data_IF_541027631161
#
_entry.id   IF_541027631161
#
_cell.length_a   1.000
_cell.length_b   1.000
_cell.length_c   1.000
_cell.angle_alpha   90.00
_cell.angle_beta   90.00
_cell.angle_gamma   90.00
#
_symmetry.space_group_name_H-M   'P 1'
#
loop_
_entity.id
_entity.type
_entity.pdbx_description
1 polymer ?
#
# COMPACT_ATOMS: atom_id res chain seq x y z
N UNK A 1 6.51 -0.47 40.60
CA UNK A 1 6.97 -0.86 39.56
C UNK A 1 6.09 -1.41 38.67
N UNK A 2 6.33 -0.33 37.30
CA UNK A 2 5.74 -0.13 35.92
C UNK A 2 6.02 -0.80 35.12
N UNK A 3 5.73 -2.03 35.33
CA UNK A 3 5.68 -2.68 33.56
C UNK A 3 5.56 -2.24 32.65
N UNK A 4 6.78 -1.40 32.31
CA UNK A 4 6.15 -0.71 30.99
C UNK A 4 6.43 -1.85 29.47
N UNK A 5 5.61 -2.09 29.91
CA UNK A 5 5.28 -3.32 28.66
C UNK A 5 6.17 -2.55 26.89
N UNK A 6 6.97 -2.72 26.85
CA UNK A 6 7.78 -2.89 25.34
C UNK A 6 7.77 -3.56 24.59
N UNK A 7 6.37 -3.58 23.90
CA UNK A 7 6.20 -4.46 22.80
C UNK A 7 7.56 -4.21 21.97
N UNK A 8 8.31 -5.68 22.34
CA UNK A 8 9.87 -6.37 21.33
C UNK A 8 8.62 -7.14 20.46
N UNK A 9 9.21 -6.32 18.68
CA UNK A 9 9.10 -6.74 17.54
C UNK A 9 10.30 -7.79 17.86
N UNK A 10 9.66 -8.95 17.27
CA UNK A 10 10.34 -10.59 16.64
C UNK A 10 10.70 -10.07 15.24
N UNK A 11 11.83 -10.77 14.49
CA UNK A 11 12.53 -10.48 13.40
C UNK A 11 11.42 -10.94 12.45
N UNK A 12 10.61 -12.53 13.12
CA UNK A 12 9.24 -12.87 12.42
C UNK A 12 8.14 -12.40 12.16
N UNK A 13 7.96 -11.98 13.18
CA UNK A 13 6.57 -10.52 12.91
C UNK A 13 6.76 -9.73 12.60
N UNK A 14 8.06 -8.88 12.37
CA UNK A 14 8.49 -8.31 11.36
C UNK A 14 8.05 -8.55 10.18
N UNK A 15 9.31 -9.38 9.45
CA UNK A 15 9.38 -9.69 8.02
C UNK A 15 8.06 -10.36 7.45
N UNK A 16 7.51 -11.16 8.57
CA UNK A 16 5.91 -11.47 8.63
C UNK A 16 4.66 -11.03 8.24
N UNK A 17 4.61 -9.48 9.05
CA UNK A 17 4.28 -8.79 9.02
C UNK A 17 4.18 -7.75 8.09
N UNK A 18 5.78 -7.52 7.20
CA UNK A 18 5.73 -6.92 6.44
C UNK A 18 5.20 -7.48 5.12
N UNK A 19 5.41 -8.86 4.44
CA UNK A 19 5.22 -9.95 3.38
C UNK A 19 3.14 -9.76 3.51
N UNK A 20 3.08 -10.32 4.50
CA UNK A 20 1.40 -10.54 4.86
C UNK A 20 0.83 -9.04 4.67
N UNK A 21 1.44 -8.39 5.46
CA UNK A 21 0.48 -7.16 4.98
C UNK A 21 1.11 -5.91 4.10
N UNK A 22 1.92 -6.33 3.43
CA UNK A 22 2.25 -5.82 1.77
C UNK A 22 0.93 -6.66 0.63
N UNK A 23 0.97 -7.94 0.96
CA UNK A 23 -0.12 -8.75 -0.33
C UNK A 23 -1.29 -8.50 0.12
N UNK A 24 -1.95 -8.31 1.46
CA UNK A 24 -3.10 -7.66 1.88
C UNK A 24 -3.83 -6.45 1.24
N UNK A 25 -3.09 -5.86 1.46
CA UNK A 25 -2.51 -4.23 1.17
C UNK A 25 -3.01 -4.05 -0.48
N UNK A 26 -1.59 -4.46 -0.86
CA UNK A 26 -2.35 -4.92 -2.34
C UNK A 26 -3.26 -5.21 -3.33
N UNK A 27 -3.85 -6.34 -2.51
CA UNK A 27 -5.10 -6.77 -3.05
C UNK A 27 -6.08 -6.17 -2.58
N UNK A 28 -6.53 -5.08 -1.80
CA UNK A 28 -7.27 -4.27 -1.32
C UNK A 28 -7.12 -3.38 -2.19
N UNK A 29 -5.83 -2.56 -2.70
CA UNK A 29 -5.43 -1.26 -3.29
C UNK A 29 -6.07 -1.57 -4.61
N UNK A 30 -5.55 -3.05 -5.28
CA UNK A 30 -5.61 -3.55 -6.62
C UNK A 30 -6.96 -3.56 -6.84
N UNK A 31 -7.52 -4.31 -6.40
CA UNK A 31 -9.25 -3.63 -6.43
C UNK A 31 -9.81 -2.86 -6.56
N UNK A 32 -9.43 -1.97 -5.75
CA UNK A 32 -9.90 -0.66 -6.04
C UNK A 32 -9.62 0.21 -7.57
N UNK A 33 -8.23 0.06 -7.53
CA UNK A 33 -7.60 0.65 -9.11
C UNK A 33 -8.00 -0.42 -10.33
N UNK A 34 -8.61 -1.96 -10.30
CA UNK A 34 -9.33 -2.45 -11.02
C UNK A 34 -10.55 -1.99 -11.11
N UNK A 35 -11.25 -1.42 -10.21
CA UNK A 35 -12.97 -1.64 -10.76
C UNK A 35 -12.61 0.34 -10.86
N UNK A 36 -11.92 0.88 -10.39
CA UNK A 36 -12.56 2.28 -10.30
C UNK A 36 -11.96 2.85 -11.56
N UNK A 37 -11.41 2.36 -12.50
CA UNK A 37 -10.72 3.09 -13.70
C UNK A 37 -9.94 2.15 -14.56
N UNK A 38 -9.95 0.78 -14.23
CA UNK A 38 -8.88 -0.32 -14.99
C UNK A 38 -7.46 0.32 -14.70
N UNK A 39 -7.03 0.53 -13.86
CA UNK A 39 -5.36 1.06 -13.84
C UNK A 39 -4.56 0.03 -13.52
N UNK A 40 -4.25 -1.42 -12.79
CA UNK A 40 -3.90 -2.39 -12.86
C UNK A 40 -3.84 -2.55 -14.26
N UNK A 41 -4.79 -2.52 -15.41
CA UNK A 41 -4.73 -3.32 -16.32
C UNK A 41 -3.28 -2.32 -17.39
N UNK A 42 -3.43 -0.87 -16.88
CA UNK A 42 -2.55 0.37 -17.86
C UNK A 42 -1.24 -0.09 -17.23
N UNK A 43 -1.13 -0.65 -15.95
CA UNK A 43 0.39 -1.12 -15.70
C UNK A 43 0.91 -2.37 -16.70
N UNK A 44 -0.25 -3.19 -16.59
CA UNK A 44 0.51 -4.41 -17.27
C UNK A 44 0.31 -4.15 -19.16
N UNK A 45 -0.11 -3.08 -19.71
CA UNK A 45 -0.33 -2.95 -21.08
C UNK A 45 0.74 -2.26 -21.30
N UNK A 46 1.68 -1.76 -20.52
CA UNK A 46 3.01 -1.40 -20.34
C UNK A 46 4.20 -2.20 -20.48
N UNK A 47 3.77 -3.58 -20.58
CA UNK A 47 4.92 -4.48 -20.19
C UNK A 47 4.55 -5.61 -21.14
N UNK A 48 3.61 -5.93 -21.79
CA UNK A 48 2.78 -7.03 -22.94
C UNK A 48 1.84 -7.03 -23.86
N UNK A 49 1.61 -7.61 -24.35
CA UNK A 49 0.27 -7.91 -25.75
C UNK A 49 -1.23 -7.83 -24.55
N UNK A 50 -1.96 -7.01 -25.13
CA UNK A 50 -3.25 -6.93 -24.51
C UNK A 50 -3.89 -7.55 -23.75
N UNK A 51 -4.10 -8.81 -24.63
CA UNK A 51 -4.87 -10.32 -23.84
C UNK A 51 -3.87 -10.50 -22.62
N UNK A 52 -2.87 -10.24 -22.38
CA UNK A 52 -1.81 -10.82 -20.74
C UNK A 52 -2.02 -9.55 -20.06
N UNK A 53 -2.34 -8.79 -20.42
CA UNK A 53 -2.51 -6.86 -19.43
C UNK A 53 -2.50 -7.23 -18.45
N UNK A 54 -3.92 -8.05 -18.09
CA UNK A 54 -4.55 -7.93 -16.78
C UNK A 54 -3.72 -8.70 -15.69
N UNK A 55 -3.41 -9.94 -16.15
CA UNK A 55 -2.84 -10.80 -15.83
C UNK A 55 -1.20 -10.71 -14.77
N UNK A 56 -0.62 -10.06 -15.89
CA UNK A 56 1.16 -9.29 -15.66
C UNK A 56 0.80 -7.60 -14.89
N UNK A 57 -0.16 -7.36 -15.40
CA UNK A 57 -0.15 -6.06 -14.43
C UNK A 57 -0.33 -6.37 -12.95
N UNK A 58 -1.48 -7.20 -12.73
CA UNK A 58 -1.59 -7.97 -11.33
C UNK A 58 -0.41 -8.18 -10.76
N UNK A 59 0.48 -9.24 -11.21
CA UNK A 59 1.54 -9.74 -11.06
C UNK A 59 2.37 -8.60 -10.44
N UNK A 60 2.87 -7.69 -11.34
CA UNK A 60 3.63 -6.50 -10.93
C UNK A 60 3.10 -6.17 -10.00
N UNK A 61 1.83 -5.96 -9.64
CA UNK A 61 1.32 -5.07 -8.92
C UNK A 61 1.74 -5.48 -7.49
N UNK A 62 1.59 -6.89 -7.52
CA UNK A 62 1.60 -7.83 -6.05
C UNK A 62 2.97 -7.73 -5.92
N UNK A 63 3.85 -7.91 -6.49
CA UNK A 63 5.47 -7.72 -6.20
C UNK A 63 6.10 -6.45 -5.32
N UNK A 64 5.59 -5.82 -6.13
CA UNK A 64 5.91 -4.32 -5.93
C UNK A 64 5.38 -4.31 -4.79
N UNK A 65 3.90 -4.66 -4.47
CA UNK A 65 3.59 -4.53 -2.89
C UNK A 65 4.21 -4.86 -1.71
N UNK A 66 4.21 -6.30 -1.89
CA UNK A 66 5.13 -6.95 -1.08
C UNK A 66 6.46 -6.46 -0.79
N UNK A 67 7.30 -6.30 -1.53
CA UNK A 67 8.32 -5.28 -1.48
C UNK A 67 8.18 -3.93 -0.86
N UNK A 68 7.42 -3.59 -0.87
CA UNK A 68 6.95 -1.87 -0.47
C UNK A 68 6.41 -2.43 1.24
N UNK A 69 5.68 -3.28 1.13
CA UNK A 69 5.68 -3.97 2.75
C UNK A 69 6.76 -4.25 3.32
N UNK A 70 7.74 -5.01 2.96
CA UNK A 70 9.20 -5.20 3.30
C UNK A 70 9.49 -4.09 4.07
N UNK A 71 9.80 -3.13 2.62
CA UNK A 71 10.03 -1.94 3.23
C UNK A 71 9.82 -0.99 4.30
N UNK A 72 8.18 -1.01 4.61
CA UNK A 72 7.64 -0.57 5.26
C UNK A 72 7.88 -1.49 6.76
N UNK A 73 7.85 -2.27 6.57
CA UNK A 73 8.23 -3.21 7.82
C UNK A 73 9.64 -2.82 8.28
N UNK A 74 10.86 -2.50 7.47
CA UNK A 74 12.09 -2.45 7.57
C UNK A 74 12.43 -1.02 8.31
N UNK A 75 11.73 -0.15 7.97
CA UNK A 75 11.53 1.15 8.52
C UNK A 75 10.86 1.19 9.80
N UNK A 76 9.45 0.96 9.75
CA UNK A 76 8.66 0.56 10.98
C UNK A 76 9.99 -0.23 12.10
N UNK A 77 10.54 -1.23 12.20
CA UNK A 77 11.61 -1.96 12.99
C UNK A 77 12.66 -1.25 13.62
N UNK A 78 12.89 0.08 13.10
CA UNK A 78 13.91 0.90 13.50
C UNK A 78 13.59 1.20 14.55
N UNK A 79 14.77 1.74 15.70
CA UNK A 79 14.52 1.99 17.29
C UNK A 79 13.87 3.41 17.15
N UNK A 80 14.75 3.95 16.28
CA UNK A 80 13.87 5.42 16.33
C UNK A 80 12.69 5.65 15.93
N UNK A 81 12.05 5.09 15.09
CA UNK A 81 10.74 4.64 14.56
C UNK A 81 9.87 4.29 15.72
N UNK A 82 10.01 3.00 16.34
CA UNK A 82 9.61 2.36 17.40
C UNK A 82 9.08 3.16 18.85
N UNK A 83 10.74 4.33 19.13
CA UNK A 83 10.19 5.08 19.73
C UNK A 83 8.36 6.80 19.93
N UNK A 84 8.52 6.22 18.28
CA UNK A 84 6.76 6.86 18.20
C UNK A 84 5.70 6.32 17.78
N UNK A 85 5.69 4.95 18.40
CA UNK A 85 4.91 4.14 18.07
C UNK A 85 4.36 3.09 19.15
N UNK A 86 3.65 3.73 19.99
CA UNK A 86 3.08 3.05 21.55
C UNK A 86 1.92 2.14 20.92
N UNK A 87 0.87 2.58 20.11
CA UNK A 87 -0.10 2.30 20.00
C UNK A 87 -0.90 1.46 18.65
N UNK A 88 -1.86 0.69 18.24
CA UNK A 88 -2.27 0.12 16.71
C UNK A 88 -2.67 1.32 16.20
N UNK A 89 -3.34 2.24 16.19
CA UNK A 89 -3.18 4.25 15.42
C UNK A 89 -2.12 4.38 14.95
N UNK A 90 -0.86 4.22 15.81
CA UNK A 90 0.52 5.10 15.54
C UNK A 90 0.69 4.33 14.24
N UNK A 91 0.47 2.86 14.34
CA UNK A 91 1.40 2.32 13.01
C UNK A 91 -0.31 2.30 12.07
N UNK A 92 -1.43 2.57 12.24
CA UNK A 92 -2.04 3.13 10.94
C UNK A 92 -1.85 4.53 10.39
N UNK A 93 -1.58 5.00 11.40
CA UNK A 93 -1.44 6.76 10.73
C UNK A 93 0.29 6.61 9.74
N UNK A 94 0.87 5.35 10.57
CA UNK A 94 2.12 5.42 9.95
C UNK A 94 2.43 4.32 8.64
N UNK A 95 1.52 4.05 8.33
CA UNK A 95 0.73 3.30 6.85
C UNK A 95 0.17 4.40 6.30
N UNK A 96 -0.73 4.91 6.69
CA UNK A 96 -1.40 6.31 5.80
C UNK A 96 -0.14 6.95 5.11
N UNK A 97 0.86 7.60 6.25
CA UNK A 97 1.59 8.20 5.88
C UNK A 97 2.82 7.72 4.44
N UNK A 98 2.95 6.84 4.84
CA UNK A 98 3.86 5.78 4.26
C UNK A 98 3.15 5.21 2.51
N UNK A 99 2.05 5.17 2.73
CA UNK A 99 1.06 5.16 1.66
C UNK A 99 0.95 6.32 0.64
N UNK A 100 0.82 7.26 1.20
CA UNK A 100 0.70 8.62 0.66
C UNK A 100 1.75 9.21 -0.08
N UNK A 101 2.93 9.40 0.64
CA UNK A 101 4.39 9.14 0.32
C UNK A 101 4.47 8.27 -0.79
N UNK A 102 4.54 7.18 -0.85
CA UNK A 102 4.37 5.83 -1.66
C UNK A 102 3.48 6.17 -3.24
N UNK A 103 2.30 6.94 -2.97
CA UNK A 103 1.83 7.71 -4.08
C UNK A 103 2.06 8.72 -4.45
N UNK A 104 2.27 9.57 -3.83
CA UNK A 104 3.36 10.69 -4.72
C UNK A 104 4.50 10.50 -4.90
N UNK A 105 5.11 9.20 -4.78
CA UNK A 105 6.55 9.05 -5.37
C UNK A 105 6.30 8.17 -6.89
N UNK A 106 5.18 6.98 -6.62
CA UNK A 106 4.67 6.39 -8.03
C UNK A 106 3.86 6.84 -8.99
N UNK A 107 2.96 7.78 -8.79
CA UNK A 107 2.59 8.93 -9.68
C UNK A 107 2.96 10.12 -9.98
N UNK A 108 3.97 10.54 -9.16
CA UNK A 108 5.04 11.67 -9.63
C UNK A 108 6.14 11.08 -10.17
N UNK A 109 6.79 10.61 -9.81
CA UNK A 109 7.93 10.56 -10.57
C UNK A 109 8.10 8.50 -11.46
N UNK A 110 7.83 7.24 -10.91
CA UNK A 110 7.83 6.00 -10.98
C UNK A 110 6.90 6.17 -12.55
N UNK A 111 5.63 6.56 -12.54
CA UNK A 111 4.48 6.44 -13.97
C UNK A 111 5.51 7.32 -14.93
N UNK A 112 6.08 8.53 -14.66
CA UNK A 112 6.22 9.50 -15.99
C UNK A 112 7.69 8.96 -16.30
N UNK A 113 8.53 8.39 -15.89
CA UNK A 113 9.64 7.66 -16.23
C UNK A 113 9.56 6.51 -16.96
N UNK A 114 8.11 5.45 -16.68
CA UNK A 114 7.77 4.41 -17.38
C UNK A 114 7.70 4.54 -18.38
N UNK A 115 6.23 5.57 -18.32
CA UNK A 115 6.16 6.31 -19.98
C UNK A 115 6.94 6.82 -20.80
N UNK A 116 8.00 7.71 -20.16
CA UNK A 116 9.04 8.10 -20.91
C UNK A 116 9.65 6.89 -21.54
N UNK A 117 9.87 5.72 -20.71
CA UNK A 117 10.82 4.99 -21.26
C UNK A 117 10.15 3.79 -22.57
N UNK A 118 8.91 3.19 -22.41
CA UNK A 118 7.76 2.80 -23.34
C UNK A 118 7.50 3.85 -24.73
N UNK A 119 8.27 5.10 -24.48
CA UNK A 119 7.78 6.09 -25.82
C UNK A 119 5.91 6.50 -25.87
N UNK A 120 5.63 6.34 -24.69
CA UNK A 120 3.89 6.49 -24.58
C UNK A 120 3.37 7.89 -24.37
N UNK A 121 3.12 8.98 -24.77
CA UNK A 121 3.11 10.28 -24.51
C UNK A 121 1.68 10.31 -24.27
N UNK A 122 0.57 9.85 -24.03
CA UNK A 122 -0.64 9.39 -22.92
C UNK A 122 -0.96 8.11 -23.42
N UNK A 123 -1.09 7.78 -22.26
CA UNK A 123 -2.04 6.34 -22.15
C UNK A 123 -3.33 6.43 -22.47
N UNK A 124 -4.04 5.92 -23.56
CA UNK A 124 -5.56 5.82 -23.49
C UNK A 124 -5.96 5.59 -22.58
N UNK A 125 -6.92 6.84 -21.77
CA UNK A 125 -7.07 6.53 -20.28
C UNK A 125 -8.63 6.19 -21.15
N UNK A 126 -9.44 4.73 -20.70
CA UNK A 126 -10.86 4.16 -21.66
C UNK A 126 -11.48 4.43 -19.86
N UNK A 127 -12.91 3.98 -20.34
CA UNK A 127 -14.11 3.84 -19.86
C UNK A 127 -14.55 5.02 -19.00
N UNK A 128 -14.08 5.84 -18.85
CA UNK A 128 -15.30 7.18 -18.60
C UNK A 128 -15.62 8.11 -19.66
N UNK A 129 -16.90 8.60 -19.73
CA UNK A 129 -17.18 9.34 -20.36
C UNK A 129 -17.30 10.83 -19.74
N UNK A 130 -15.54 10.93 -19.67
CA UNK A 130 -15.52 12.61 -19.11
C UNK A 130 -14.07 12.49 -20.02
N UNK A 131 -13.80 13.37 -21.15
CA UNK A 131 -12.25 13.80 -21.57
C UNK A 131 -11.46 14.91 -21.10
N UNK A 132 -10.24 14.90 -20.79
CA UNK A 132 -9.59 16.53 -21.00
C UNK A 132 -9.12 15.65 -19.11
N UNK A 133 -8.82 17.30 -19.23
CA UNK A 133 -7.98 17.22 -17.52
C UNK A 133 -8.90 16.67 -16.09
N UNK A 134 -10.29 16.29 -16.79
CA UNK A 134 -11.50 15.96 -15.54
C UNK A 134 -11.17 14.57 -15.58
N UNK A 135 -10.89 13.88 -16.56
CA UNK A 135 -10.39 12.36 -16.27
C UNK A 135 -8.99 12.17 -15.98
N UNK A 136 -8.32 12.99 -16.13
CA UNK A 136 -7.22 13.15 -15.60
C UNK A 136 -6.52 13.48 -13.81
N UNK A 137 -7.33 14.40 -13.45
CA UNK A 137 -7.71 14.57 -12.33
C UNK A 137 -8.26 13.40 -11.46
N UNK A 138 -9.41 13.11 -11.69
CA UNK A 138 -10.13 11.60 -11.23
C UNK A 138 -8.90 10.38 -11.01
N UNK A 139 -8.75 10.44 -11.96
CA UNK A 139 -7.60 9.06 -12.10
C UNK A 139 -6.00 9.25 -10.95
N UNK A 140 -5.85 10.54 -11.28
CA UNK A 140 -5.03 10.85 -10.40
C UNK A 140 -5.50 11.07 -8.83
N UNK A 141 -6.50 11.07 -8.52
CA UNK A 141 -7.01 10.85 -6.97
C UNK A 141 -7.72 9.86 -7.03
N UNK A 142 -7.98 8.62 -7.46
CA UNK A 142 -8.61 7.47 -7.59
C UNK A 142 -7.20 6.47 -7.27
N UNK A 143 -6.29 6.95 -8.04
CA UNK A 143 -4.80 6.43 -7.65
C UNK A 143 -4.27 6.95 -6.57
N UNK A 144 -4.26 8.00 -5.81
CA UNK A 144 -3.80 8.49 -4.44
C UNK A 144 -4.86 7.74 -3.61
N UNK A 145 -6.10 7.58 -3.33
CA UNK A 145 -6.87 7.28 -3.00
C UNK A 145 -6.76 5.54 -2.59
N UNK A 146 -6.14 4.82 -3.90
CA UNK A 146 -5.82 3.36 -3.80
C UNK A 146 -4.48 3.42 -2.80
N UNK A 147 -3.80 4.38 -2.55
CA UNK A 147 -2.17 4.33 -1.88
C UNK A 147 -3.12 4.82 -0.42
N UNK A 148 -3.71 5.25 -0.09
CA UNK A 148 -4.39 5.35 0.65
C UNK A 148 -4.90 4.25 1.93
N UNK A 149 -5.72 3.37 1.06
CA UNK A 149 -6.05 1.98 1.25
C UNK A 149 -4.45 1.44 1.75
N UNK A 150 -4.02 1.17 0.49
CA UNK A 150 -2.58 0.46 0.80
C UNK A 150 -2.38 0.65 1.93
N UNK A 151 -1.93 2.03 2.75
CA UNK A 151 -1.49 1.96 4.04
C UNK A 151 -2.02 2.09 5.35
N UNK A 152 -3.35 2.26 4.99
CA UNK A 152 -4.34 2.08 6.06
C UNK A 152 -3.97 -0.08 6.03
N UNK A 153 -4.46 -0.68 5.48
CA UNK A 153 -4.58 -1.88 5.24
C UNK A 153 -3.00 -2.52 5.79
N UNK A 154 -2.05 -1.83 5.44
CA UNK A 154 -0.56 -2.44 5.23
C UNK A 154 -0.49 -2.06 7.07
N UNK A 155 -0.59 -1.14 7.45
CA UNK A 155 -0.21 -0.63 8.73
C UNK A 155 -1.10 -1.64 9.99
N UNK A 156 -2.33 -1.77 10.06
CA UNK A 156 -3.17 -2.60 10.43
C UNK A 156 -3.03 -3.86 10.57
N UNK A 157 -2.73 -5.20 9.17
CA UNK A 157 -2.37 -6.15 9.19
C UNK A 157 -0.62 -6.33 10.16
N UNK A 158 0.21 -5.09 9.43
CA UNK A 158 1.43 -4.99 10.20
C UNK A 158 1.43 -5.31 11.51
N UNK A 159 0.79 -4.32 12.40
CA UNK A 159 0.46 -4.03 13.81
C UNK A 159 -0.22 -5.23 14.02
N UNK A 160 -1.57 -5.52 13.59
CA UNK A 160 -1.81 -7.20 14.35
C UNK A 160 -1.38 -8.70 14.26
N UNK A 161 -0.24 -8.74 13.14
CA UNK A 161 0.58 -9.86 12.87
C UNK A 161 1.66 -9.55 14.13
N UNK A 162 1.97 -8.15 15.26
CA UNK A 162 2.84 -8.32 16.08
C UNK A 162 2.25 -7.86 17.32
N UNK A 163 1.29 -8.40 17.38
CA UNK A 163 0.30 -8.84 18.62
C UNK A 163 -0.50 -7.47 19.21
N UNK A 164 -0.15 -6.34 18.31
CA UNK A 164 -0.90 -4.88 18.30
C UNK A 164 -1.79 -5.14 18.22
N UNK A 165 -3.19 -4.77 19.23
CA UNK A 165 -4.56 -4.85 19.12
C UNK A 165 -5.13 -3.32 19.43
N UNK A 166 -6.19 -3.12 18.60
CA UNK A 166 -7.00 -1.69 19.22
C UNK A 166 -7.55 -2.09 20.49
N UNK A 167 -7.70 -0.65 21.16
CA UNK A 167 -7.63 -0.52 22.90
C UNK A 167 -9.19 -1.32 22.88
N UNK A 168 -10.28 -1.37 21.63
CA UNK A 168 -11.42 -1.77 22.30
C UNK A 168 -11.42 -3.40 21.96
N UNK A 169 -10.66 -3.78 21.97
CA UNK A 169 -10.70 -5.25 21.50
C UNK A 169 -9.96 -5.87 23.33
N UNK A 170 -9.02 -5.26 23.50
CA UNK A 170 -8.50 -5.02 24.79
C UNK A 170 -9.50 -5.54 25.90
N UNK A 171 -10.43 -4.45 26.16
CA UNK A 171 -11.45 -4.43 27.38
C UNK A 171 -12.39 -5.37 27.03
N UNK A 172 -12.49 -6.07 25.75
CA UNK A 172 -13.91 -7.57 25.76
C UNK A 172 -13.13 -8.31 25.84
N UNK A 173 -11.93 -8.68 25.48
CA UNK A 173 -11.28 -9.86 25.74
C UNK A 173 -10.10 -9.82 26.87
N UNK A 174 -10.68 -9.52 28.34
CA UNK A 174 -9.32 -9.96 29.21
C UNK A 174 -8.53 -11.32 28.78
N UNK A 175 -7.62 -11.55 28.12
CA UNK A 175 -6.56 -12.97 28.10
C UNK A 175 -6.16 -12.61 29.63
N UNK A 176 -6.19 -13.64 29.98
CA UNK A 176 -5.76 -14.20 31.46
C UNK A 176 -4.58 -15.17 31.38
#
# INVERSE_FOLDING_TARGET
MSDTGTHSLDGVGVWGGGVTGGLVAGIAMGLVLHFGGNQIELLGGLATEPGTAVGVGWTIHLMLSIAFGLLFAAIASRNAVQQLMDDFSDYVIAGLVFGAILGLFAGGVLFPLAMERAGVAALPVPFLPIAGTTAELFSALLFGFGHLVYGLVLGGVFATVNGITPSGVRERAPVR
#
